data_IF_953665377776
#
_entry.id   IF_953665377776
#
_cell.length_a   1.000
_cell.length_b   1.000
_cell.length_c   1.000
_cell.angle_alpha   90.00
_cell.angle_beta   90.00
_cell.angle_gamma   90.00
#
_symmetry.space_group_name_H-M   'P 1'
#
loop_
_entity.id
_entity.type
_entity.pdbx_description
1 polymer ?
#
# COMPACT_ATOMS: atom_id res chain seq x y z
N UNK A 1 -4.04 22.34 18.07
CA UNK A 1 -4.49 21.85 17.36
C UNK A 1 -5.77 22.20 17.27
N UNK A 2 -6.38 21.43 15.72
CA UNK A 2 -7.49 22.08 15.48
C UNK A 2 -8.59 20.89 15.63
N UNK A 3 -9.58 21.51 15.95
CA UNK A 3 -10.52 19.90 15.81
C UNK A 3 -11.83 19.79 14.67
N UNK A 4 -12.19 19.09 14.18
CA UNK A 4 -13.09 18.82 13.38
C UNK A 4 -14.10 18.32 13.85
N UNK A 5 -15.83 18.71 13.77
CA UNK A 5 -17.03 18.65 14.72
C UNK A 5 -17.81 17.52 13.31
N UNK A 6 -18.43 16.47 13.48
CA UNK A 6 -19.40 16.09 12.40
C UNK A 6 -20.41 16.94 12.06
N UNK A 7 -20.87 17.84 11.05
CA UNK A 7 -21.91 18.08 10.76
C UNK A 7 -22.85 16.75 10.55
N UNK A 8 -23.95 17.25 11.16
CA UNK A 8 -24.97 16.51 10.99
C UNK A 8 -25.97 16.76 8.93
N UNK A 9 -26.23 17.91 9.19
CA UNK A 9 -26.85 18.58 7.94
C UNK A 9 -26.00 18.38 6.98
N UNK A 10 -24.77 18.31 6.33
CA UNK A 10 -23.85 18.06 5.77
C UNK A 10 -23.53 16.55 5.65
N UNK A 11 -23.79 15.93 6.75
CA UNK A 11 -23.36 14.55 6.89
C UNK A 11 -21.71 14.18 6.74
N UNK A 12 -21.00 14.97 7.07
CA UNK A 12 -19.59 14.84 7.45
C UNK A 12 -18.75 15.75 8.47
N UNK A 13 -17.52 15.44 8.53
CA UNK A 13 -17.21 16.50 9.71
C UNK A 13 -16.34 17.60 8.54
N UNK A 14 -16.28 18.58 9.40
CA UNK A 14 -15.48 19.75 8.97
C UNK A 14 -14.48 20.32 10.47
N UNK A 15 -13.65 21.60 9.66
CA UNK A 15 -12.96 22.26 11.06
C UNK A 15 -12.07 23.00 10.08
N UNK A 16 -12.38 24.23 11.03
CA UNK A 16 -11.34 25.33 10.02
C UNK A 16 -10.17 25.60 11.41
N UNK A 17 -8.91 25.73 11.04
CA UNK A 17 -7.70 26.29 11.42
C UNK A 17 -7.44 27.11 10.83
N UNK A 18 -7.21 28.29 12.06
CA UNK A 18 -6.52 29.14 12.05
C UNK A 18 -5.05 29.81 11.81
N UNK A 19 -4.28 29.72 10.64
CA UNK A 19 -3.21 29.31 10.89
C UNK A 19 -2.38 30.79 11.20
N UNK A 20 -2.68 31.70 11.54
CA UNK A 20 -2.12 32.89 12.26
C UNK A 20 -1.67 32.76 13.93
N UNK A 21 -2.61 31.83 14.19
CA UNK A 21 -2.91 31.43 15.88
C UNK A 21 -1.98 30.21 16.12
N UNK A 22 -1.63 29.46 15.89
CA UNK A 22 -0.89 28.19 15.43
C UNK A 22 0.63 28.24 16.37
N UNK A 23 0.87 27.46 17.31
CA UNK A 23 1.83 27.87 18.32
C UNK A 23 2.93 27.55 18.35
N UNK A 24 3.24 27.16 16.72
CA UNK A 24 4.76 26.27 15.90
C UNK A 24 4.74 26.91 14.53
N UNK A 25 6.31 27.23 14.27
CA UNK A 25 5.70 27.29 13.12
C UNK A 25 6.08 25.65 12.26
N UNK A 26 5.00 26.01 11.60
CA UNK A 26 4.69 24.19 11.08
C UNK A 26 4.66 24.51 9.33
N UNK A 27 4.96 25.40 8.81
CA UNK A 27 4.84 25.37 7.16
C UNK A 27 6.00 24.32 6.82
N UNK A 28 5.21 23.86 5.57
CA UNK A 28 6.19 22.76 4.82
C UNK A 28 6.09 21.72 5.29
N UNK A 29 5.53 21.61 6.76
CA UNK A 29 5.36 19.96 7.16
C UNK A 29 4.13 19.46 6.70
N UNK A 30 4.15 17.68 7.02
CA UNK A 30 3.12 17.44 6.47
C UNK A 30 2.13 17.20 7.53
N UNK A 31 0.60 17.14 7.11
CA UNK A 31 -0.81 17.48 8.02
C UNK A 31 -1.15 15.52 8.21
N UNK A 32 -1.81 15.62 9.02
CA UNK A 32 -2.45 14.59 9.33
C UNK A 32 -3.72 14.53 10.50
N UNK A 33 -4.59 14.02 9.48
CA UNK A 33 -5.80 13.51 10.56
C UNK A 33 -6.09 12.31 10.92
N UNK A 34 -6.70 13.04 12.43
CA UNK A 34 -6.93 11.55 13.33
C UNK A 34 -8.24 11.67 13.63
N UNK A 35 -8.91 10.65 13.41
CA UNK A 35 -10.25 10.53 14.54
C UNK A 35 -10.57 9.02 14.90
N UNK A 36 -11.55 9.10 15.82
CA UNK A 36 -11.84 7.94 16.68
C UNK A 36 -13.59 7.83 16.64
N UNK A 37 -14.16 6.80 16.78
CA UNK A 37 -15.32 6.17 16.84
C UNK A 37 -15.73 6.48 18.74
N UNK A 38 -15.97 7.31 19.09
CA UNK A 38 -16.49 7.77 20.58
C UNK A 38 -15.49 8.37 21.02
N UNK A 39 -16.15 9.11 22.55
CA UNK A 39 -15.39 9.72 23.57
C UNK A 39 -14.92 8.59 24.18
N UNK A 40 -15.45 7.34 24.34
CA UNK A 40 -14.98 6.83 25.60
C UNK A 40 -14.09 5.53 25.02
N UNK A 41 -12.59 5.96 24.85
CA UNK A 41 -11.38 5.11 24.32
C UNK A 41 -11.32 3.76 25.32
N UNK A 42 -12.24 3.40 26.29
CA UNK A 42 -12.47 2.04 27.43
C UNK A 42 -13.16 0.86 26.83
N UNK A 43 -14.41 1.26 25.77
CA UNK A 43 -15.59 0.87 25.37
C UNK A 43 -15.09 0.21 23.38
N UNK A 44 -13.83 -0.02 23.44
CA UNK A 44 -13.22 -0.19 22.23
C UNK A 44 -13.95 0.88 20.73
N UNK A 45 -13.04 1.73 20.74
CA UNK A 45 -12.87 2.59 19.26
C UNK A 45 -12.16 2.17 18.63
N UNK A 46 -12.36 2.49 16.97
CA UNK A 46 -11.67 2.24 15.99
C UNK A 46 -11.35 3.80 15.69
N UNK A 47 -9.98 3.82 15.64
CA UNK A 47 -9.13 4.75 15.55
C UNK A 47 -8.83 5.10 14.22
N UNK A 48 -8.85 6.01 13.59
CA UNK A 48 -8.18 6.41 11.97
C UNK A 48 -6.88 7.44 11.94
N UNK A 49 -6.04 7.28 11.50
CA UNK A 49 -5.00 8.07 10.80
C UNK A 49 -5.64 8.42 8.92
N UNK A 50 -5.05 9.34 9.16
CA UNK A 50 -5.32 9.81 7.27
C UNK A 50 -4.32 11.01 6.98
N UNK A 51 -3.55 10.87 5.93
CA UNK A 51 -2.36 11.99 5.49
C UNK A 51 -2.32 11.90 3.79
N UNK A 52 -2.20 12.72 2.95
CA UNK A 52 -1.09 13.12 1.59
C UNK A 52 -0.46 13.73 1.33
N UNK A 53 0.48 13.13 0.37
CA UNK A 53 2.30 13.56 0.49
C UNK A 53 2.14 15.60 0.38
N UNK A 54 1.22 15.24 -0.58
CA UNK A 54 1.28 17.26 -0.83
C UNK A 54 0.37 18.06 0.16
N UNK A 55 -0.34 17.30 1.17
CA UNK A 55 -1.01 17.89 2.65
C UNK A 55 0.25 18.63 3.52
N UNK A 56 0.71 19.62 2.79
CA UNK A 56 1.97 20.23 3.46
C UNK A 56 0.79 21.72 4.61
N UNK A 57 1.73 22.05 5.83
CA UNK A 57 0.86 23.16 6.75
C UNK A 57 1.16 24.61 5.54
N UNK A 58 0.30 25.10 5.01
CA UNK A 58 0.69 26.28 4.56
C UNK A 58 1.50 27.81 5.21
N UNK A 59 1.86 28.23 4.83
CA UNK A 59 2.89 29.69 5.10
C UNK A 59 1.36 30.35 5.50
N UNK A 60 1.97 30.92 6.89
CA UNK A 60 0.43 31.80 7.71
C UNK A 60 0.43 32.72 7.08
N UNK A 61 -0.44 33.34 6.69
CA UNK A 61 -0.91 34.85 5.87
C UNK A 61 -1.68 35.42 6.40
N UNK A 62 -0.81 36.75 6.87
CA UNK A 62 -1.64 37.76 7.29
C UNK A 62 -2.44 38.59 6.28
N UNK A 63 -2.75 38.45 5.24
CA UNK A 63 -3.83 38.65 4.27
C UNK A 63 -4.76 37.92 4.08
N UNK A 64 -6.09 38.46 3.77
CA UNK A 64 -7.22 37.53 3.91
C UNK A 64 -8.27 37.38 2.54
N UNK A 65 -7.28 37.10 1.61
CA UNK A 65 -7.13 36.87 0.61
C UNK A 65 -6.12 35.79 -0.16
N UNK A 66 -6.59 34.63 0.25
CA UNK A 66 -5.95 33.32 -0.17
C UNK A 66 -6.99 31.72 -0.37
N UNK A 67 -7.62 31.00 -1.45
CA UNK A 67 -8.33 30.59 -0.80
C UNK A 67 -8.11 29.31 0.17
N UNK A 68 -9.15 29.19 0.77
CA UNK A 68 -8.93 28.56 1.93
C UNK A 68 -7.76 27.12 1.23
N UNK A 69 -7.49 26.40 1.88
CA UNK A 69 -6.63 25.37 1.08
C UNK A 69 -7.87 24.14 1.90
N UNK A 70 -8.54 23.04 1.20
CA UNK A 70 -9.58 22.61 1.63
C UNK A 70 -8.72 21.27 1.44
N UNK A 71 -8.59 20.43 2.92
CA UNK A 71 -8.24 19.09 2.28
C UNK A 71 -9.20 17.90 2.66
N UNK A 72 -9.64 17.00 1.54
CA UNK A 72 -10.81 16.30 2.44
C UNK A 72 -10.04 14.74 1.95
N UNK A 73 -10.87 14.09 3.32
CA UNK A 73 -10.93 12.51 3.46
C UNK A 73 -11.09 11.46 2.05
N UNK A 74 -11.66 12.18 1.56
CA UNK A 74 -11.40 11.65 -0.26
C UNK A 74 -10.25 11.67 -0.53
N UNK A 75 -9.61 12.64 -1.02
CA UNK A 75 -8.24 13.03 -0.92
C UNK A 75 -6.92 12.29 -0.54
N UNK A 76 -7.51 11.46 0.41
CA UNK A 76 -6.47 10.86 1.33
C UNK A 76 -5.56 10.17 0.24
N UNK A 77 -4.44 9.70 0.52
CA UNK A 77 -3.39 8.58 -0.04
C UNK A 77 -3.10 7.75 0.79
N UNK A 78 -3.00 7.92 2.41
CA UNK A 78 -2.24 7.13 3.15
C UNK A 78 -3.63 7.00 4.12
N UNK A 79 -3.69 5.88 4.75
CA UNK A 79 -4.59 5.59 5.92
C UNK A 79 -3.99 4.36 7.04
N UNK A 80 -4.05 4.56 8.16
CA UNK A 80 -3.54 3.78 9.30
C UNK A 80 -5.05 3.43 10.39
N UNK A 81 -5.63 2.11 9.91
CA UNK A 81 -6.57 1.99 10.92
C UNK A 81 -6.21 1.54 12.18
N UNK A 82 -6.65 1.61 13.63
CA UNK A 82 -6.53 0.31 14.58
C UNK A 82 -7.33 0.52 15.74
N UNK A 83 -7.09 -0.19 16.82
CA UNK A 83 -8.12 -0.01 17.79
C UNK A 83 -7.27 0.60 18.88
N UNK A 84 -8.34 1.12 19.90
CA UNK A 84 -7.53 1.31 21.29
C UNK A 84 -8.08 0.70 22.42
N UNK A 85 -7.12 0.04 22.81
CA UNK A 85 -6.89 -1.01 23.99
C UNK A 85 -5.53 -0.90 24.89
N UNK A 86 -6.72 -0.44 26.39
CA UNK A 86 -6.06 0.00 27.67
C UNK A 86 -5.48 1.39 27.38
N UNK A 87 -4.37 2.10 27.62
CA UNK A 87 -3.64 3.05 27.92
C UNK A 87 -3.12 3.63 25.89
N UNK A 88 -3.25 2.10 24.95
CA UNK A 88 -2.28 2.45 24.29
C UNK A 88 -3.89 2.30 22.90
N UNK A 89 -2.93 2.78 21.76
CA UNK A 89 -2.99 2.75 20.39
C UNK A 89 -2.93 1.44 19.49
N UNK A 90 -3.62 0.57 19.60
CA UNK A 90 -3.10 -0.89 18.74
C UNK A 90 -3.63 -0.36 17.10
N UNK A 91 -2.84 -1.39 16.10
CA UNK A 91 -2.87 -1.32 14.76
C UNK A 91 -3.10 -3.21 14.46
N UNK A 92 -3.72 -3.70 14.04
CA UNK A 92 -3.99 -4.92 14.13
C UNK A 92 -2.93 -5.22 12.47
N UNK A 93 -2.77 -4.39 11.32
CA UNK A 93 -1.81 -3.76 10.12
C UNK A 93 -1.81 -3.38 9.67
N UNK A 94 -1.10 -2.26 9.86
CA UNK A 94 -0.63 -1.15 8.60
C UNK A 94 -0.96 -1.77 7.48
N UNK A 95 -2.10 -1.67 6.76
CA UNK A 95 -1.89 -2.29 5.04
C UNK A 95 -1.41 -0.78 4.71
N UNK A 96 -0.41 -0.80 4.11
CA UNK A 96 -0.26 0.68 3.32
C UNK A 96 -1.37 0.65 2.05
N UNK A 97 -1.39 2.36 2.19
CA UNK A 97 -2.45 2.79 0.68
C UNK A 97 -1.91 2.25 -0.66
N UNK A 98 -2.74 1.25 -1.02
CA UNK A 98 -1.97 1.30 -2.06
C UNK A 98 -1.83 2.32 -3.02
N UNK A 99 -0.90 2.52 -3.89
CA UNK A 99 0.17 3.71 -4.68
C UNK A 99 -0.38 3.01 -6.62
N UNK A 100 -1.07 3.65 -7.05
CA UNK A 100 -1.45 3.50 -8.33
C UNK A 100 0.02 2.91 -9.18
N UNK A 101 0.40 2.04 -10.20
CA UNK A 101 1.70 1.72 -10.52
C UNK A 101 1.76 3.20 -11.84
N UNK A 102 1.48 3.73 -12.43
CA UNK A 102 1.88 5.27 -12.61
C UNK A 102 2.20 5.86 -11.53
N UNK A 103 1.84 6.51 -10.60
CA UNK A 103 2.12 6.88 -9.68
C UNK A 103 3.43 6.89 -9.04
N UNK A 104 3.56 5.20 -8.39
CA UNK A 104 4.46 4.63 -8.28
C UNK A 104 5.83 4.80 -9.21
N UNK A 105 5.74 4.44 -10.22
CA UNK A 105 6.77 4.57 -11.99
C UNK A 105 7.41 6.10 -11.72
N UNK A 106 6.45 6.85 -11.74
CA UNK A 106 6.85 8.15 -11.63
C UNK A 106 7.69 9.02 -10.72
N UNK A 107 7.63 7.78 -9.72
CA UNK A 107 9.25 8.52 -8.59
C UNK A 107 10.28 8.33 -9.21
N UNK A 108 10.75 7.02 -10.30
CA UNK A 108 12.12 6.80 -10.78
C UNK A 108 12.19 7.39 -11.56
N UNK A 109 10.75 7.72 -12.83
CA UNK A 109 11.37 7.98 -13.86
C UNK A 109 10.96 9.58 -14.09
N UNK A 110 11.14 10.55 -13.50
CA UNK A 110 10.39 12.23 -13.32
C UNK A 110 11.12 12.76 -14.72
N UNK A 111 12.26 12.60 -14.86
CA UNK A 111 12.29 13.51 -16.43
C UNK A 111 12.65 12.30 -17.36
N UNK A 112 12.13 11.04 -17.47
CA UNK A 112 11.89 10.28 -18.73
C UNK A 112 10.35 9.35 -18.23
N UNK A 113 8.93 10.23 -18.61
CA UNK A 113 7.89 9.52 -18.65
C UNK A 113 8.30 8.32 -19.28
N UNK A 114 8.53 8.21 -21.27
CA UNK A 114 8.42 7.32 -21.41
C UNK A 114 8.95 6.10 -21.03
N UNK A 115 10.12 5.83 -20.00
CA UNK A 115 10.67 4.79 -19.48
C UNK A 115 9.76 3.86 -18.22
N UNK A 116 8.51 5.05 -17.96
CA UNK A 116 7.70 4.47 -16.67
C UNK A 116 6.45 3.39 -17.72
N UNK A 117 6.96 3.45 -18.75
CA UNK A 117 5.40 2.25 -19.67
C UNK A 117 5.39 0.85 -18.87
N UNK A 118 4.53 0.56 -18.72
CA UNK A 118 3.88 -0.55 -18.28
C UNK A 118 4.89 -1.88 -18.60
N UNK A 119 4.89 -2.55 -19.59
CA UNK A 119 5.69 -3.13 -20.28
C UNK A 119 7.32 -3.10 -20.55
N UNK A 120 7.71 -2.03 -20.53
CA UNK A 120 9.12 -1.36 -20.61
C UNK A 120 9.81 -2.12 -19.68
N UNK A 121 10.95 -2.20 -19.77
CA UNK A 121 12.86 -2.23 -18.83
C UNK A 121 13.88 -1.59 -18.80
N UNK A 122 13.78 -0.40 -18.86
CA UNK A 122 14.33 0.74 -18.95
C UNK A 122 16.28 0.23 -18.11
N UNK A 123 16.01 -0.81 -17.21
CA UNK A 123 17.15 -0.54 -16.33
C UNK A 123 18.40 -2.08 -16.92
N UNK A 124 17.27 -3.25 -17.56
CA UNK A 124 17.85 -4.02 -18.69
C UNK A 124 17.69 -5.30 -17.78
N UNK A 125 17.42 -5.68 -16.76
CA UNK A 125 17.18 -6.32 -15.86
C UNK A 125 16.41 -8.06 -16.80
N UNK A 126 15.76 -7.96 -17.55
CA UNK A 126 14.45 -8.58 -18.13
C UNK A 126 13.34 -8.61 -17.17
N UNK A 127 13.09 -7.53 -15.91
CA UNK A 127 11.63 -7.73 -15.48
C UNK A 127 10.67 -6.28 -16.22
N UNK A 128 9.90 -6.33 -16.06
CA UNK A 128 9.00 -5.27 -16.81
C UNK A 128 8.47 -4.23 -15.96
N UNK A 129 8.48 -3.10 -15.67
CA UNK A 129 8.16 -1.86 -14.88
C UNK A 129 6.93 -2.57 -14.03
N UNK A 130 5.83 -3.15 -15.00
CA UNK A 130 4.56 -3.58 -14.20
C UNK A 130 5.16 -4.84 -13.04
N UNK A 131 5.73 -5.75 -13.42
CA UNK A 131 6.65 -6.88 -12.94
C UNK A 131 7.26 -6.40 -11.68
N UNK A 132 8.08 -5.91 -11.70
CA UNK A 132 8.94 -4.38 -10.75
C UNK A 132 8.21 -3.75 -9.84
N UNK A 133 6.65 -3.29 -10.24
CA UNK A 133 5.94 -2.82 -9.54
C UNK A 133 4.97 -3.76 -8.29
N UNK A 134 4.86 -5.21 -9.12
CA UNK A 134 4.46 -6.00 -8.02
C UNK A 134 5.19 -6.33 -6.77
N UNK A 135 6.81 -6.21 -7.53
CA UNK A 135 7.71 -7.34 -6.45
C UNK A 135 8.54 -5.87 -5.96
N UNK A 136 8.21 -4.67 -6.05
CA UNK A 136 8.64 -3.58 -5.33
C UNK A 136 10.64 -3.50 -5.67
N UNK A 137 10.76 -3.82 -6.70
CA UNK A 137 12.52 -3.40 -6.85
C UNK A 137 12.00 -2.19 -7.76
N UNK A 138 13.51 -1.31 -7.61
CA UNK A 138 13.87 -0.47 -8.03
C UNK A 138 14.00 -0.38 -9.70
N UNK A 139 13.06 0.12 -10.66
CA UNK A 139 12.70 0.17 -12.32
C UNK A 139 14.48 1.04 -12.84
N UNK A 140 15.10 1.44 -12.19
CA UNK A 140 16.11 2.17 -12.97
C UNK A 140 17.55 1.65 -12.27
N UNK A 141 17.53 0.64 -11.66
CA UNK A 141 18.80 -0.72 -11.21
C UNK A 141 18.11 -1.84 -11.30
N UNK A 142 19.44 -2.16 -12.57
CA UNK A 142 19.32 -4.02 -12.77
C UNK A 142 20.00 -4.85 -11.81
N UNK A 143 20.10 -4.54 -10.45
CA UNK A 143 21.26 -4.97 -9.59
C UNK A 143 19.80 -5.38 -8.54
N UNK A 144 18.46 -4.58 -8.52
CA UNK A 144 17.37 -4.51 -7.74
C UNK A 144 16.41 -5.67 -8.13
N UNK A 145 16.87 -7.03 -7.83
CA UNK A 145 15.68 -7.94 -8.93
C UNK A 145 15.21 -8.62 -7.42
N UNK A 146 13.94 -8.74 -8.30
CA UNK A 146 13.25 -10.02 -6.57
C UNK A 146 13.08 -11.14 -7.31
N UNK A 147 13.10 -11.77 -6.57
CA UNK A 147 12.33 -13.33 -7.10
C UNK A 147 11.74 -14.04 -6.41
N UNK A 148 10.89 -15.63 -6.48
CA UNK A 148 10.52 -16.34 -5.94
C UNK A 148 10.95 -17.13 -5.24
N UNK A 149 10.68 -17.52 -3.96
CA UNK A 149 11.30 -18.62 -3.39
C UNK A 149 10.81 -19.81 -3.01
N UNK A 150 11.82 -20.79 -3.50
CA UNK A 150 11.03 -22.48 -3.39
C UNK A 150 11.97 -23.20 -2.59
N UNK A 151 11.81 -23.90 -1.75
CA UNK A 151 12.52 -24.58 -1.09
C UNK A 151 11.45 -26.30 -0.55
N UNK A 152 11.92 -27.10 -0.66
CA UNK A 152 11.39 -28.38 -0.11
C UNK A 152 12.09 -28.95 1.35
N UNK A 153 10.71 -29.01 2.35
CA UNK A 153 10.91 -29.43 3.89
C UNK A 153 10.19 -29.85 4.27
N UNK A 154 10.20 -31.06 4.96
CA UNK A 154 9.49 -32.36 5.45
C UNK A 154 8.46 -33.06 4.34
N UNK A 155 8.75 -33.15 3.45
CA UNK A 155 7.73 -33.43 2.37
C UNK A 155 6.93 -32.05 1.38
N UNK A 156 6.87 -31.30 2.33
CA UNK A 156 6.51 -29.95 1.64
C UNK A 156 7.12 -28.99 0.93
N UNK A 157 6.42 -28.36 0.26
CA UNK A 157 6.77 -27.39 -1.22
C UNK A 157 6.46 -25.75 -0.06
N UNK A 158 7.60 -25.10 0.07
CA UNK A 158 7.45 -23.70 0.43
C UNK A 158 7.68 -22.95 -0.60
N UNK A 159 6.94 -21.97 -1.09
CA UNK A 159 6.77 -20.67 -1.97
C UNK A 159 6.86 -19.54 -1.22
N UNK A 160 7.97 -18.68 -1.36
CA UNK A 160 8.33 -17.19 -0.13
C UNK A 160 8.24 -16.04 -1.94
N UNK A 161 7.39 -14.86 -1.52
CA UNK A 161 7.30 -14.03 -2.48
C UNK A 161 7.14 -12.70 -1.52
N UNK A 162 8.92 -11.86 -2.41
CA UNK A 162 8.44 -10.74 -1.67
C UNK A 162 7.69 -9.39 -2.77
N UNK A 163 7.18 -8.63 -1.87
CA UNK A 163 6.42 -7.93 -3.17
C UNK A 163 6.03 -6.53 -2.59
N UNK A 164 6.04 -5.91 -3.40
CA UNK A 164 5.56 -4.48 -3.25
C UNK A 164 4.29 -3.94 -2.20
N UNK A 165 4.51 -3.73 -0.91
CA UNK A 165 2.79 -3.97 -0.14
C UNK A 165 2.00 -3.15 -0.51
N UNK A 166 2.64 -1.59 -1.51
CA UNK A 166 1.62 -0.48 -1.88
C UNK A 166 1.08 -0.95 -3.40
N UNK A 167 1.20 -2.30 -3.81
CA UNK A 167 0.67 -2.24 -5.02
C UNK A 167 -0.92 -2.58 -5.30
N UNK A 168 -1.57 -1.99 -6.08
CA UNK A 168 -3.03 -2.94 -6.15
C UNK A 168 -3.09 -3.95 -7.24
N UNK A 169 -3.98 -5.06 -6.59
CA UNK A 169 -4.32 -6.18 -7.11
C UNK A 169 -3.87 -6.96 -6.05
N UNK A 170 -3.03 -8.32 -6.46
CA UNK A 170 -2.75 -9.39 -5.95
C UNK A 170 -2.24 -10.73 -6.99
N UNK A 171 -1.36 -11.97 -6.52
CA UNK A 171 -1.09 -12.97 -6.96
C UNK A 171 -2.17 -13.93 -6.62
N UNK A 172 -2.05 -14.92 -8.34
CA UNK A 172 -2.86 -16.25 -8.00
C UNK A 172 -1.81 -17.34 -8.52
N UNK A 173 -1.44 -17.79 -7.51
CA UNK A 173 -0.59 -19.19 -7.94
C UNK A 173 -1.34 -19.87 -8.61
N UNK A 174 -0.41 -20.16 -9.80
CA UNK A 174 -0.91 -21.72 -10.52
C UNK A 174 0.19 -22.80 -10.45
N UNK A 175 0.01 -23.92 -10.45
CA UNK A 175 0.90 -25.05 -10.90
C UNK A 175 0.39 -25.74 -12.35
N UNK A 176 1.66 -26.23 -12.89
CA UNK A 176 1.92 -26.94 -13.87
C UNK A 176 2.67 -28.00 -13.59
N UNK A 177 2.61 -29.24 -14.64
CA UNK A 177 2.96 -30.84 -14.03
C UNK A 177 3.83 -31.05 -15.67
N UNK A 178 3.86 -30.32 -16.84
CA UNK A 178 3.74 -30.21 -17.98
C UNK A 178 4.94 -28.72 -18.84
N UNK A 179 4.74 -27.77 -17.75
CA UNK A 179 4.84 -26.61 -18.22
C UNK A 179 4.51 -25.97 -19.44
N UNK A 180 2.92 -26.27 -19.45
CA UNK A 180 2.27 -25.82 -20.83
C UNK A 180 0.77 -25.68 -20.41
N UNK A 181 -0.01 -26.35 -19.66
CA UNK A 181 -1.28 -26.61 -18.73
C UNK A 181 -0.58 -25.73 -17.60
N UNK A 182 -1.51 -25.08 -17.22
CA UNK A 182 -1.25 -23.97 -16.12
C UNK A 182 -3.01 -24.08 -15.22
N UNK A 183 -3.03 -24.52 -14.00
CA UNK A 183 -3.99 -24.34 -13.26
C UNK A 183 -3.98 -23.86 -12.30
N UNK A 184 -4.88 -22.80 -11.82
CA UNK A 184 -5.05 -22.58 -10.51
C UNK A 184 -4.92 -23.19 -9.48
N UNK A 185 -4.24 -22.95 -8.12
CA UNK A 185 -4.12 -23.54 -7.13
C UNK A 185 -4.54 -22.66 -5.90
N UNK A 186 -5.72 -23.14 -5.48
CA UNK A 186 -6.08 -22.28 -4.17
C UNK A 186 -5.30 -23.25 -3.57
N UNK A 187 -4.55 -22.36 -1.93
CA UNK A 187 -3.63 -22.27 -0.91
C UNK A 187 -3.77 -20.84 0.31
N UNK A 188 -4.09 -21.81 1.32
CA UNK A 188 -4.49 -20.68 2.59
C UNK A 188 -2.95 -20.57 2.60
N UNK A 189 -2.84 -18.95 3.10
CA UNK A 189 -0.93 -18.68 3.19
C UNK A 189 -0.84 -19.15 4.52
N UNK A 190 0.60 -19.46 4.74
CA UNK A 190 1.32 -19.60 6.50
C UNK A 190 1.58 -18.44 6.69
N UNK A 191 1.58 -17.43 5.83
CA UNK A 191 1.69 -16.20 6.05
C UNK A 191 1.19 -15.11 5.06
N UNK A 192 0.80 -14.11 5.60
CA UNK A 192 -0.23 -13.26 4.20
C UNK A 192 -0.01 -11.51 5.03
N UNK A 193 1.27 -10.83 4.58
CA UNK A 193 2.08 -9.67 5.40
C UNK A 193 1.58 -9.03 3.64
N UNK A 194 1.58 -7.31 4.39
CA UNK A 194 1.66 -6.92 3.19
C UNK A 194 2.91 -7.06 2.16
N UNK A 195 4.39 -6.62 2.73
CA UNK A 195 5.57 -6.87 2.05
C UNK A 195 5.63 -8.35 1.20
N UNK A 196 5.04 -9.34 2.14
CA UNK A 196 5.65 -10.99 1.74
C UNK A 196 4.24 -11.98 1.99
N UNK A 197 4.18 -12.73 1.22
CA UNK A 197 4.04 -13.80 1.02
C UNK A 197 4.37 -15.10 1.10
N UNK A 198 3.65 -16.41 2.01
CA UNK A 198 4.45 -17.38 2.24
C UNK A 198 3.12 -18.26 2.53
N UNK A 199 3.45 -19.32 1.39
CA UNK A 199 2.86 -20.42 0.61
C UNK A 199 3.34 -21.87 1.55
N UNK A 200 2.54 -22.73 1.88
CA UNK A 200 2.71 -24.28 2.15
C UNK A 200 1.99 -25.21 1.42
N UNK A 201 2.27 -26.24 0.70
CA UNK A 201 1.56 -26.97 0.09
C UNK A 201 2.26 -28.60 -0.17
N UNK A 202 0.81 -29.51 -0.02
CA UNK A 202 2.10 -30.90 -0.17
C UNK A 202 2.27 -31.25 -1.23
N UNK A 203 3.39 -31.60 -1.62
CA UNK A 203 3.33 -32.38 -3.40
C UNK A 203 2.42 -33.32 -3.37
N UNK A 204 2.00 -33.02 -4.57
CA UNK A 204 0.94 -33.67 -5.34
C UNK A 204 1.45 -35.09 -5.60
N UNK A 205 0.51 -36.01 -4.88
CA UNK A 205 0.43 -37.74 -5.32
C UNK A 205 1.11 -38.19 -6.42
N UNK A 206 2.23 -39.20 -6.90
CA UNK A 206 1.97 -39.35 -8.30
C UNK A 206 2.74 -38.54 -9.80
N UNK A 207 2.98 -37.56 -9.17
CA UNK A 207 3.30 -35.95 -10.25
C UNK A 207 4.98 -36.45 -10.15
N UNK A 208 5.49 -36.58 -11.12
CA UNK A 208 7.08 -36.73 -11.41
C UNK A 208 7.68 -35.25 -11.25
N UNK A 209 7.25 -33.91 -11.42
CA UNK A 209 7.64 -32.56 -11.79
C UNK A 209 6.08 -31.83 -11.42
N UNK A 210 6.88 -30.56 -10.65
CA UNK A 210 5.78 -29.73 -10.06
C UNK A 210 6.15 -28.26 -10.17
N UNK A 211 5.58 -27.56 -11.46
CA UNK A 211 5.82 -25.84 -11.73
C UNK A 211 5.04 -25.10 -11.15
N UNK A 212 5.19 -24.07 -10.51
CA UNK A 212 4.87 -22.85 -10.43
C UNK A 212 4.97 -21.58 -11.15
N UNK A 213 3.79 -21.02 -10.73
CA UNK A 213 4.42 -19.59 -11.41
C UNK A 213 3.30 -18.57 -10.20
N UNK A 214 3.40 -17.49 -9.91
CA UNK A 214 2.18 -16.19 -9.45
C UNK A 214 1.90 -15.40 -10.82
N UNK A 215 0.66 -15.74 -11.20
CA UNK A 215 0.04 -14.69 -12.25
C UNK A 215 -0.89 -13.67 -11.47
N UNK A 216 -0.09 -12.39 -12.07
CA UNK A 216 -0.70 -11.18 -11.51
C UNK A 216 -1.96 -10.74 -11.77
N UNK A 217 -2.46 -10.63 -10.93
CA UNK A 217 -3.95 -9.93 -11.10
C UNK A 217 -4.68 -8.72 -10.95
N UNK A 218 -4.32 -7.89 -11.64
CA UNK A 218 -4.94 -6.16 -11.37
C UNK A 218 -6.38 -6.16 -10.97
N UNK A 219 -6.86 -5.61 -9.89
CA UNK A 219 -8.16 -5.24 -9.60
C UNK A 219 -8.50 -3.95 -10.95
N UNK A 220 -9.44 -4.41 -10.95
CA UNK A 220 -9.71 -3.01 -12.38
C UNK A 220 -10.26 -1.90 -11.22
N UNK A 221 -9.71 -0.78 -11.70
CA UNK A 221 -10.20 0.15 -11.12
C UNK A 221 -11.89 0.58 -11.25
#
# INVERSE_FOLDING_TARGET
LGVAEFDAAESRFAGVIDTTTAPLNLAGRSVYFWASNGSDLTKGPEWLLLTHPSWLWPQASASAMTPAITWTSSDALSFVLGQVSGQGLRSSSVRPVPVPQGQWLAKFFQTNPSSAEPGADPDGDGMSNSLEYFLGSDPSKASSTVQPEVHLDAGKIHLGLNRNPYAVGGFILKSSTDLRTWNTRTVTPVMDRPDRLELSLDKLPGEPAAFFRFELHEESE
#
